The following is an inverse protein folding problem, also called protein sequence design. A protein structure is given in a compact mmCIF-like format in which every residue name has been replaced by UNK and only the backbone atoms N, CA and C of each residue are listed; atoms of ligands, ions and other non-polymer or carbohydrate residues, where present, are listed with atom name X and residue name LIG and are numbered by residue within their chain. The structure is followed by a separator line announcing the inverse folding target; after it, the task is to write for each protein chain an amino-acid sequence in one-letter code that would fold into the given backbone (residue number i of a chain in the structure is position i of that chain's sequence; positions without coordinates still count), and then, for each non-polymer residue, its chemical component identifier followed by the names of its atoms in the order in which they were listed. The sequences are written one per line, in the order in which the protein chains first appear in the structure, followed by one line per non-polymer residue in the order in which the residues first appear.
data_IF_986091171919
#
_entry.id   IF_986091171919
#
_cell.length_a   1.000
_cell.length_b   1.000
_cell.length_c   1.000
_cell.angle_alpha   90.00
_cell.angle_beta   90.00
_cell.angle_gamma   90.00
#
_symmetry.space_group_name_H-M   'P 1'
#
loop_
_entity.id
_entity.type
_entity.pdbx_description
1 polymer ?
#
# COMPACT_ATOMS: atom_id res chain seq x y z
N UNK A 1 0.77 -2.88 5.31
CA UNK A 1 1.27 -3.92 4.91
C UNK A 1 1.72 -3.35 3.39
N UNK A 2 2.78 -4.17 2.60
CA UNK A 2 2.92 -3.34 1.34
C UNK A 2 4.24 -3.72 0.66
N UNK A 3 4.73 -2.77 0.14
CA UNK A 3 5.96 -2.88 -1.23
C UNK A 3 6.45 -1.72 -0.59
N UNK A 4 8.29 -1.83 -0.28
CA UNK A 4 9.00 -0.42 -0.74
C UNK A 4 9.91 -0.78 -1.64
N UNK A 5 10.59 0.58 -2.50
CA UNK A 5 11.58 0.23 -2.95
C UNK A 5 13.02 0.38 -2.02
N UNK A 6 13.87 -0.75 -2.44
CA UNK A 6 15.15 -0.59 -1.63
C UNK A 6 15.98 0.98 -1.43
N UNK A 7 15.33 1.46 -2.12
CA UNK A 7 16.26 3.20 -2.04
C UNK A 7 15.65 3.60 -0.69
N UNK A 8 14.42 3.76 -0.26
CA UNK A 8 13.93 4.52 0.90
C UNK A 8 14.56 3.90 2.02
N UNK A 9 14.87 5.42 2.37
CA UNK A 9 15.38 5.53 3.79
C UNK A 9 14.25 5.03 4.83
N UNK A 10 15.80 4.68 5.84
CA UNK A 10 15.40 3.88 6.98
C UNK A 10 15.52 4.43 8.47
N UNK A 11 16.20 5.41 8.37
CA UNK A 11 16.43 6.14 9.51
C UNK A 11 15.64 7.57 9.57
N UNK A 12 14.50 7.60 8.24
CA UNK A 12 13.59 9.00 8.60
C UNK A 12 12.12 8.44 8.77
N UNK A 13 11.48 9.07 9.18
CA UNK A 13 9.74 9.66 9.19
C UNK A 13 9.12 9.72 8.39
N UNK A 14 8.84 8.39 7.24
CA UNK A 14 7.84 8.50 6.03
C UNK A 14 7.10 8.79 6.25
N UNK A 15 6.18 9.59 5.16
CA UNK A 15 4.55 8.93 4.77
C UNK A 15 4.36 8.14 3.31
N UNK A 16 3.52 6.78 4.10
CA UNK A 16 3.06 6.14 2.94
C UNK A 16 2.14 6.58 1.96
N UNK A 17 2.99 6.57 0.84
CA UNK A 17 2.90 7.43 -0.30
C UNK A 17 3.54 7.01 -1.43
N UNK A 18 2.73 6.44 -2.68
CA UNK A 18 3.30 5.68 -3.76
C UNK A 18 4.61 6.68 -4.35
N UNK A 19 4.51 7.84 -4.14
CA UNK A 19 5.28 8.57 -4.92
C UNK A 19 6.61 8.74 -4.28
N UNK A 20 6.81 8.32 -2.59
CA UNK A 20 7.99 7.94 -2.28
C UNK A 20 8.33 6.60 -2.02
N UNK A 21 8.04 5.99 -3.05
CA UNK A 21 8.57 3.98 -3.44
C UNK A 21 7.73 3.21 -2.14
N UNK A 22 6.70 3.66 -1.91
CA UNK A 22 5.91 3.26 -1.00
C UNK A 22 4.99 2.58 -1.19
N UNK A 23 4.26 1.62 -1.85
CA UNK A 23 3.28 0.97 -1.80
C UNK A 23 2.66 0.31 -0.80
N UNK A 24 1.01 0.73 -0.14
CA UNK A 24 1.00 0.09 1.28
C UNK A 24 -0.37 0.12 0.97
N UNK A 25 -0.86 -0.98 1.98
CA UNK A 25 -2.47 -1.25 1.97
C UNK A 25 -2.32 -0.95 3.72
N UNK A 26 -3.54 -0.34 4.51
CA UNK A 26 -3.41 0.25 5.82
C UNK A 26 -4.90 0.06 6.19
N UNK A 27 -4.96 -0.25 7.53
CA UNK A 27 -6.38 -0.67 8.17
C UNK A 27 -7.05 0.30 9.24
N UNK A 28 -7.84 1.09 8.88
CA UNK A 28 -8.44 2.16 9.71
C UNK A 28 -9.36 1.74 10.52
N UNK A 29 -10.09 2.65 10.94
CA UNK A 29 -11.33 2.22 12.13
C UNK A 29 -12.93 2.47 10.89
N UNK A 30 -12.57 2.38 9.61
CA UNK A 30 -13.44 3.01 8.82
C UNK A 30 -13.18 1.82 7.23
N UNK A 31 -12.42 0.81 8.16
CA UNK A 31 -11.93 0.23 6.55
C UNK A 31 -10.84 -0.41 6.25
N UNK A 32 -10.34 -0.39 5.20
CA UNK A 32 -8.68 -0.61 4.50
C UNK A 32 -8.94 0.77 3.25
N UNK A 33 -7.60 1.12 3.56
CA UNK A 33 -7.49 2.19 2.80
C UNK A 33 -5.93 1.92 2.03
N UNK A 34 -5.65 2.11 0.31
CA UNK A 34 -4.96 2.05 0.05
C UNK A 34 -3.97 3.64 -0.08
N UNK A 35 -2.66 3.43 0.09
CA UNK A 35 -1.71 4.79 0.29
C UNK A 35 -1.48 5.72 -0.50
N UNK A 36 -2.51 5.71 -1.57
CA UNK A 36 -1.85 6.03 -2.94
C UNK A 36 -1.91 8.08 -2.63
N UNK A 37 -1.70 8.35 -3.61
CA UNK A 37 -0.80 9.93 -3.78
C UNK A 37 -2.08 10.72 -4.61
N UNK A 38 -2.55 11.56 -4.50
CA UNK A 38 -2.31 12.88 -3.48
C UNK A 38 -2.79 12.21 -2.00
N UNK A 39 -4.19 11.90 -2.30
CA UNK A 39 -5.16 11.30 -1.29
C UNK A 39 -5.14 9.81 -0.89
N UNK A 40 -5.42 9.27 -0.26
CA UNK A 40 -5.56 7.58 0.21
C UNK A 40 -7.06 7.28 -0.46
N UNK A 41 -6.70 6.20 -0.89
CA UNK A 41 -8.13 5.47 -1.43
C UNK A 41 -8.80 4.79 -0.97
N UNK A 42 -10.14 4.75 -0.16
CA UNK A 42 -10.81 3.71 0.38
C UNK A 42 -11.05 2.66 -0.31
N UNK A 43 -10.90 1.67 0.47
CA UNK A 43 -11.03 0.06 -0.64
C UNK A 43 -12.59 -0.51 0.49
N UNK A 44 -13.23 -0.22 -0.78
CA UNK A 44 -14.67 -0.94 -0.47
C UNK A 44 -14.17 -2.19 -0.34
N UNK A 45 -14.69 -3.08 1.10
CA UNK A 45 -14.94 -4.73 1.22
C UNK A 45 -16.30 -4.72 2.33
N UNK A 46 -17.12 -5.18 1.76
CA UNK A 46 -17.84 -5.79 2.74
C UNK A 46 -17.14 -6.45 3.90
N UNK A 47 -16.64 -7.37 3.59
CA UNK A 47 -16.04 -8.57 4.88
C UNK A 47 -14.28 -8.09 4.97
N UNK A 48 -13.96 -7.78 6.28
CA UNK A 48 -12.44 -8.20 6.75
C UNK A 48 -11.51 -9.43 6.04
N UNK A 49 -10.80 -8.91 5.06
CA UNK A 49 -9.79 -10.12 5.22
C UNK A 49 -9.37 -10.94 5.76
N UNK A 50 -9.22 -11.90 5.84
CA UNK A 50 -8.49 -13.05 6.85
C UNK A 50 -6.91 -13.33 6.49
N UNK A 51 -6.72 -12.98 5.26
CA UNK A 51 -5.10 -13.39 4.58
C UNK A 51 -5.50 -12.52 3.83
N UNK A 52 -4.06 -11.20 3.05
CA UNK A 52 -4.02 -10.58 2.04
C UNK A 52 -2.69 -11.60 1.38
N UNK A 53 -2.86 -11.29 -0.08
CA UNK A 53 -1.97 -11.84 -1.38
C UNK A 53 -1.13 -10.30 -1.08
N UNK A 54 -0.17 -10.84 -1.70
CA UNK A 54 0.53 -9.03 -2.51
C UNK A 54 1.68 -9.43 -3.68
N UNK A 55 1.42 -8.99 -4.67
CA UNK A 55 1.72 -9.47 -6.09
C UNK A 55 2.96 -8.10 -6.47
N UNK A 56 4.19 -8.46 -6.97
CA UNK A 56 4.71 -7.42 -7.93
C UNK A 56 4.86 -7.87 -8.91
N UNK A 57 4.70 -6.88 -10.43
CA UNK A 57 4.97 -6.70 -11.13
C UNK A 57 5.99 -5.93 -11.62
N UNK A 58 6.97 -6.33 -11.95
CA UNK A 58 8.40 -5.51 -12.72
C UNK A 58 8.39 -5.11 -13.72
N UNK A 59 7.86 -5.69 -14.32
CA UNK A 59 7.84 -5.34 -15.83
C UNK A 59 6.31 -4.43 -16.13
N UNK A 60 5.01 -4.87 -15.72
CA UNK A 60 4.46 -4.37 -15.60
C UNK A 60 4.17 -2.89 -14.64
N UNK A 61 4.80 -2.57 -14.29
CA UNK A 61 4.83 -1.43 -13.18
C UNK A 61 3.92 -1.25 -12.34
N UNK A 62 3.37 -2.50 -11.71
CA UNK A 62 2.65 -2.66 -10.53
C UNK A 62 2.72 -3.45 -9.59
N UNK A 63 1.70 -2.78 -8.72
CA UNK A 63 1.67 -3.63 -7.28
C UNK A 63 0.11 -3.51 -6.57
N UNK A 64 0.07 -5.17 -6.91
CA UNK A 64 -1.50 -5.76 -6.62
C UNK A 64 -1.90 -6.44 -5.01
N UNK A 65 -3.40 -6.06 -4.52
CA UNK A 65 -3.29 -6.44 -3.29
C UNK A 65 -4.48 -7.87 -3.33
N UNK A 66 -4.41 -8.92 -2.82
CA UNK A 66 -6.01 -9.75 -2.91
C UNK A 66 -6.60 -10.29 -1.82
#
# INVERSE_FOLDING_TARGET
IGVAKESVPRDSILRLRDKDGLWALTRTRNGYVARTSPDATPVTRHRVPKRVRICLDYEGGRVAFF
#
